data_IF_115138009410
#
_entry.id   IF_115138009410
#
_cell.length_a   1.000
_cell.length_b   1.000
_cell.length_c   1.000
_cell.angle_alpha   90.00
_cell.angle_beta   90.00
_cell.angle_gamma   90.00
#
_symmetry.space_group_name_H-M   'P 1'
#
loop_
_entity.id
_entity.type
_entity.pdbx_description
1 polymer ?
#
# COMPACT_ATOMS: atom_id res chain seq x y z
N UNK A 1 12.92 -9.33 -43.35
CA UNK A 1 11.19 -8.67 -42.91
C UNK A 1 11.99 -7.67 -41.57
N UNK A 2 12.36 -6.95 -41.27
CA UNK A 2 13.15 -6.40 -40.02
C UNK A 2 11.92 -6.19 -39.61
N UNK A 3 12.01 -6.80 -37.97
CA UNK A 3 10.85 -6.84 -37.01
C UNK A 3 10.40 -5.24 -36.56
N UNK A 4 9.95 -4.35 -36.67
CA UNK A 4 10.28 -2.94 -36.27
C UNK A 4 9.86 -2.89 -34.84
N UNK A 5 10.79 -3.16 -33.97
CA UNK A 5 10.93 -2.94 -32.84
C UNK A 5 9.70 -1.90 -32.35
N UNK A 6 8.56 -2.25 -31.38
CA UNK A 6 7.77 -0.56 -31.09
C UNK A 6 8.53 -0.04 -30.25
N UNK A 7 8.20 1.49 -30.87
CA UNK A 7 9.20 2.28 -29.79
C UNK A 7 8.79 2.63 -28.33
N UNK A 8 10.22 2.09 -27.38
CA UNK A 8 9.94 2.06 -26.32
C UNK A 8 9.30 3.02 -25.19
N UNK A 9 8.41 2.86 -24.85
CA UNK A 9 7.64 4.23 -24.01
C UNK A 9 8.30 5.17 -22.93
N UNK A 10 8.53 6.31 -23.11
CA UNK A 10 9.58 6.77 -22.82
C UNK A 10 9.70 6.66 -20.92
N UNK A 11 8.42 6.48 -20.75
CA UNK A 11 8.37 5.68 -19.39
C UNK A 11 8.65 4.31 -18.97
N UNK A 12 8.94 3.77 -19.81
CA UNK A 12 9.79 2.14 -19.53
C UNK A 12 10.66 2.37 -17.85
N UNK A 13 11.24 1.03 -17.49
CA UNK A 13 12.50 0.95 -16.62
C UNK A 13 13.64 1.59 -17.33
N UNK A 14 13.77 0.78 -18.37
CA UNK A 14 15.02 0.81 -19.02
C UNK A 14 15.49 2.51 -19.40
N UNK A 15 14.54 3.72 -19.49
CA UNK A 15 15.22 4.89 -19.13
C UNK A 15 15.60 5.28 -18.28
N UNK A 16 15.15 5.00 -16.98
CA UNK A 16 15.42 5.35 -15.82
C UNK A 16 16.82 4.03 -14.75
N UNK A 17 17.46 3.63 -15.79
CA UNK A 17 18.18 2.19 -15.20
C UNK A 17 19.56 2.26 -16.17
N UNK A 18 20.07 1.95 -15.97
CA UNK A 18 21.82 1.22 -16.92
C UNK A 18 21.55 -0.01 -17.55
N UNK A 19 21.13 -1.02 -16.71
CA UNK A 19 20.59 -2.07 -17.88
C UNK A 19 20.25 -3.30 -16.53
N UNK A 20 20.27 -4.27 -16.53
CA UNK A 20 19.56 -5.28 -15.78
C UNK A 20 20.12 -5.22 -14.21
N UNK A 21 19.01 -5.47 -13.46
CA UNK A 21 19.37 -5.73 -11.93
C UNK A 21 21.03 -6.63 -11.91
N UNK A 22 21.65 -5.27 -10.65
CA UNK A 22 22.91 -5.67 -10.43
C UNK A 22 22.82 -6.68 -9.05
N UNK A 23 24.07 -6.68 -8.56
CA UNK A 23 24.28 -6.75 -7.19
C UNK A 23 24.46 -5.76 -6.23
N UNK A 24 24.70 -4.66 -6.90
CA UNK A 24 24.47 -3.17 -6.02
C UNK A 24 23.59 -2.09 -6.90
N UNK A 25 22.89 -1.63 -5.18
CA UNK A 25 21.46 -0.88 -6.10
C UNK A 25 22.72 0.72 -7.24
N UNK A 26 23.90 0.77 -6.93
CA UNK A 26 24.48 2.26 -7.63
C UNK A 26 25.34 2.02 -9.03
N UNK A 27 25.48 0.28 -9.02
CA UNK A 27 25.76 0.34 -10.33
C UNK A 27 25.01 -0.03 -11.63
N UNK A 28 23.39 0.35 -11.55
CA UNK A 28 22.05 0.16 -12.17
C UNK A 28 21.65 1.45 -12.40
N UNK A 29 21.94 2.67 -11.13
CA UNK A 29 21.40 3.88 -11.34
C UNK A 29 22.31 4.97 -12.25
N UNK A 30 21.38 5.67 -12.87
CA UNK A 30 22.15 6.29 -13.98
C UNK A 30 22.35 7.41 -13.03
N UNK A 31 23.63 8.02 -13.59
CA UNK A 31 24.33 9.29 -12.65
C UNK A 31 23.87 10.45 -12.70
N UNK A 32 22.61 10.49 -14.77
CA UNK A 32 22.16 12.29 -14.28
C UNK A 32 20.75 11.73 -14.01
N UNK A 33 20.36 11.18 -13.03
CA UNK A 33 18.80 11.20 -12.56
C UNK A 33 19.09 10.99 -11.43
N UNK A 34 18.15 11.46 -10.40
CA UNK A 34 17.49 11.31 -9.11
C UNK A 34 16.92 10.36 -8.37
N UNK A 35 16.58 9.57 -7.46
CA UNK A 35 15.66 8.96 -7.55
C UNK A 35 15.14 9.01 -5.89
N UNK A 36 13.85 8.39 -5.45
CA UNK A 36 13.71 8.13 -4.16
C UNK A 36 12.95 6.99 -3.64
N UNK A 37 13.36 6.51 -2.65
CA UNK A 37 12.91 5.18 -1.95
C UNK A 37 12.01 5.36 -0.71
N UNK A 38 11.32 4.16 -0.12
CA UNK A 38 11.18 4.32 1.34
C UNK A 38 11.01 2.74 1.82
N UNK A 39 10.42 2.72 2.62
CA UNK A 39 10.43 1.37 3.27
C UNK A 39 9.11 0.61 3.56
N UNK A 40 8.63 -0.54 3.46
CA UNK A 40 7.81 -1.58 3.70
C UNK A 40 7.62 -1.74 4.97
N UNK A 41 6.65 -1.20 6.03
CA UNK A 41 5.97 -1.55 6.96
C UNK A 41 5.31 -1.57 7.36
N UNK A 42 4.56 -2.20 8.59
CA UNK A 42 3.06 -2.18 9.03
C UNK A 42 2.29 -3.04 7.94
N UNK A 43 1.10 -3.19 8.40
CA UNK A 43 -0.11 -4.48 7.33
C UNK A 43 0.13 -4.37 5.62
N UNK A 44 -0.42 -4.67 5.21
CA UNK A 44 -0.33 -4.68 3.85
C UNK A 44 -1.12 -3.42 2.91
N UNK A 45 -2.22 -3.19 3.37
CA UNK A 45 -3.15 -1.35 3.08
C UNK A 45 -2.46 -0.29 3.67
N UNK A 46 -1.03 -0.31 4.95
CA UNK A 46 -0.50 0.69 5.18
C UNK A 46 0.98 0.96 4.45
N UNK A 47 1.06 -0.09 4.09
CA UNK A 47 2.64 -0.12 2.97
C UNK A 47 1.99 0.25 1.76
N UNK A 48 0.58 -0.04 1.16
CA UNK A 48 0.47 0.26 0.04
C UNK A 48 0.40 1.77 0.20
N UNK A 49 -0.26 2.56 0.96
CA UNK A 49 -0.38 3.77 1.43
C UNK A 49 0.95 4.74 1.43
N UNK A 50 1.84 4.33 2.06
CA UNK A 50 3.42 4.46 2.01
C UNK A 50 3.84 4.71 0.52
N UNK A 51 3.57 3.54 -0.25
CA UNK A 51 4.02 3.67 -1.53
C UNK A 51 2.80 4.17 -2.52
N UNK A 52 1.75 4.69 -2.35
CA UNK A 52 1.57 6.29 -3.16
C UNK A 52 1.96 7.13 -2.87
N UNK A 53 2.20 7.49 -1.35
CA UNK A 53 2.79 8.57 -0.96
C UNK A 53 4.28 8.66 -1.32
N UNK A 54 5.25 7.90 -1.35
CA UNK A 54 6.18 7.56 -2.21
C UNK A 54 6.12 8.19 -3.63
N UNK A 55 5.49 7.58 -4.29
CA UNK A 55 5.50 7.99 -5.77
C UNK A 55 5.04 9.56 -6.11
N UNK A 56 4.17 9.21 -5.15
CA UNK A 56 3.59 11.10 -5.16
C UNK A 56 4.43 11.91 -4.82
N UNK A 57 5.45 11.60 -4.09
CA UNK A 57 6.68 12.33 -3.60
C UNK A 57 7.73 12.39 -5.02
N UNK A 58 8.09 11.58 -5.26
CA UNK A 58 8.82 11.35 -6.30
C UNK A 58 8.36 12.35 -7.12
N UNK A 59 7.13 12.38 -8.07
CA UNK A 59 6.10 13.04 -8.81
C UNK A 59 6.83 14.81 -8.39
N UNK A 60 6.57 15.10 -7.10
CA UNK A 60 6.76 16.63 -7.30
C UNK A 60 8.00 17.00 -6.74
N UNK A 61 8.65 15.90 -6.50
CA UNK A 61 10.29 16.27 -6.28
C UNK A 61 11.29 16.09 -7.54
N UNK A 62 10.81 15.76 -9.01
CA UNK A 62 11.14 15.74 -9.68
C UNK A 62 12.68 14.28 -9.33
N UNK A 63 11.72 13.44 -9.20
CA UNK A 63 12.49 12.16 -8.52
C UNK A 63 12.19 11.04 -9.45
N UNK A 64 12.99 9.64 -9.68
CA UNK A 64 11.91 8.73 -10.14
C UNK A 64 11.93 7.17 -8.95
N UNK A 65 10.52 7.27 -8.41
CA UNK A 65 10.41 6.56 -7.38
C UNK A 65 10.58 4.82 -7.56
N UNK A 66 10.94 4.58 -6.65
CA UNK A 66 11.40 3.16 -6.54
C UNK A 66 11.22 2.19 -5.71
N UNK A 67 10.01 1.80 -5.47
CA UNK A 67 8.85 1.03 -4.81
C UNK A 67 9.66 0.04 -4.19
N UNK A 68 9.42 -0.26 -3.14
CA UNK A 68 10.09 -1.62 -2.29
C UNK A 68 9.00 -2.88 -2.51
N UNK A 69 9.27 -3.90 -2.39
CA UNK A 69 8.62 -5.23 -2.50
C UNK A 69 7.58 -4.76 -0.84
N UNK A 70 6.52 -5.50 -1.07
CA UNK A 70 5.76 -5.67 0.22
C UNK A 70 6.68 -6.76 1.12
N UNK A 71 6.41 -6.75 2.31
CA UNK A 71 7.27 -7.21 3.44
C UNK A 71 6.66 -7.46 4.70
N UNK A 72 6.19 -9.04 5.23
CA UNK A 72 5.97 -8.96 6.17
C UNK A 72 6.13 -8.32 7.23
N UNK A 73 4.86 -7.79 8.26
CA UNK A 73 5.04 -7.13 9.42
C UNK A 73 4.03 -7.74 10.36
N UNK A 74 2.75 -7.24 10.04
CA UNK A 74 1.41 -7.09 10.63
C UNK A 74 0.43 -8.01 9.83
N UNK A 75 -0.09 -9.02 10.83
CA UNK A 75 -0.91 -9.97 9.68
C UNK A 75 -0.36 -10.90 8.89
N UNK A 76 0.77 -10.58 8.50
CA UNK A 76 0.87 -12.01 7.57
C UNK A 76 2.79 -12.37 7.77
N UNK A 77 2.55 -14.04 8.43
CA UNK A 77 3.31 -14.12 8.93
C UNK A 77 4.82 -13.98 8.15
N UNK A 78 6.10 -14.14 8.69
CA UNK A 78 7.35 -13.69 8.30
C UNK A 78 8.08 -14.69 7.64
N UNK A 79 7.08 -15.08 7.57
CA UNK A 79 7.77 -16.64 6.59
C UNK A 79 7.14 -16.57 5.49
N UNK A 80 6.10 -15.57 4.98
CA UNK A 80 5.08 -15.74 3.64
C UNK A 80 6.79 -15.24 2.59
N UNK A 81 7.85 -14.44 3.31
CA UNK A 81 8.45 -14.15 2.19
C UNK A 81 8.26 -12.49 1.55
N UNK A 82 9.19 -11.53 0.46
CA UNK A 82 8.17 -10.70 -0.19
C UNK A 82 7.59 -11.17 -0.97
N UNK A 83 6.69 -9.95 -1.31
CA UNK A 83 5.93 -9.63 -2.97
C UNK A 83 6.18 -8.71 -3.55
N UNK A 84 6.88 -8.70 -4.76
CA UNK A 84 6.89 -7.28 -5.75
C UNK A 84 5.94 -6.19 -6.12
N UNK A 85 6.25 -5.49 -5.88
CA UNK A 85 5.22 -4.46 -6.17
C UNK A 85 4.93 -4.62 -7.76
N UNK A 86 5.31 -5.02 -8.52
CA UNK A 86 4.48 -5.06 -9.74
C UNK A 86 4.35 -6.49 -9.72
N UNK A 87 4.12 -7.30 -9.38
CA UNK A 87 3.22 -8.18 -9.62
C UNK A 87 1.56 -8.06 -8.65
N UNK A 88 1.77 -7.36 -7.92
CA UNK A 88 0.23 -6.94 -7.61
C UNK A 88 -0.50 -6.03 -8.33
N UNK A 89 0.26 -4.88 -8.72
CA UNK A 89 0.05 -3.77 -9.89
C UNK A 89 0.64 -3.88 -10.87
N UNK A 90 -0.06 -3.34 -11.80
CA UNK A 90 -0.17 -3.28 -13.64
C UNK A 90 1.13 -1.96 -13.56
N UNK A 91 2.19 -1.48 -13.65
CA UNK A 91 2.88 -0.49 -13.61
C UNK A 91 3.33 0.18 -15.01
N UNK A 92 2.74 -0.58 -16.20
CA UNK A 92 2.41 -0.22 -17.47
C UNK A 92 1.62 0.93 -17.22
N UNK A 93 0.30 1.03 -16.85
CA UNK A 93 -0.51 1.55 -16.67
C UNK A 93 0.06 2.84 -15.69
N UNK A 94 0.72 2.68 -14.54
CA UNK A 94 0.54 3.72 -13.78
C UNK A 94 1.71 4.56 -14.21
N UNK A 95 2.76 4.12 -14.93
CA UNK A 95 3.74 4.98 -15.75
C UNK A 95 3.10 5.92 -16.46
N UNK A 96 2.54 5.23 -17.43
CA UNK A 96 1.71 6.08 -18.76
C UNK A 96 0.78 7.30 -18.58
N UNK A 97 0.07 6.59 -17.28
CA UNK A 97 -0.63 7.64 -16.86
C UNK A 97 0.12 9.06 -15.94
N UNK A 98 0.84 8.42 -15.05
CA UNK A 98 1.96 9.79 -14.20
C UNK A 98 3.08 10.06 -15.31
N UNK A 99 3.14 9.67 -16.57
CA UNK A 99 4.22 9.85 -17.39
C UNK A 99 5.67 9.65 -16.42
N UNK A 100 6.24 8.94 -15.71
CA UNK A 100 7.13 9.26 -14.95
C UNK A 100 7.40 7.43 -15.15
N UNK A 101 9.14 6.99 -15.11
CA UNK A 101 9.34 6.26 -14.87
C UNK A 101 9.20 5.07 -13.13
N UNK A 102 8.63 5.27 -13.12
CA UNK A 102 8.50 3.77 -11.44
C UNK A 102 8.86 2.82 -11.74
N UNK A 103 9.91 2.59 -10.31
CA UNK A 103 10.30 1.25 -10.79
C UNK A 103 10.46 0.36 -9.62
N UNK A 104 10.31 -0.75 -9.84
CA UNK A 104 10.20 -1.82 -8.66
C UNK A 104 12.06 -1.93 -8.26
N UNK A 105 12.31 -2.48 -6.69
CA UNK A 105 13.19 -2.69 -6.22
C UNK A 105 14.12 -4.09 -7.57
N UNK A 106 13.19 -4.70 -7.68
CA UNK A 106 13.71 -5.63 -8.61
C UNK A 106 14.13 -5.55 -9.91
N UNK A 107 14.07 -4.17 -10.35
CA UNK A 107 14.21 -3.88 -11.84
C UNK A 107 15.97 -3.13 -11.79
N UNK A 108 16.16 -3.01 -9.94
CA UNK A 108 17.81 -2.29 -9.93
C UNK A 108 18.51 -2.95 -9.28
N UNK A 109 18.31 -3.90 -8.19
CA UNK A 109 18.87 -4.89 -7.39
C UNK A 109 18.79 -5.87 -7.55
N UNK A 110 19.60 -7.01 -7.42
CA UNK A 110 19.20 -8.76 -7.40
C UNK A 110 18.35 -8.54 -6.03
N UNK A 111 17.53 -9.46 -6.00
CA UNK A 111 16.94 -9.89 -4.61
C UNK A 111 17.04 -11.33 -4.17
N UNK A 112 17.74 -11.56 -3.20
CA UNK A 112 17.35 -13.17 -2.72
C UNK A 112 16.31 -14.14 -3.09
N UNK A 113 16.64 -15.10 -3.65
CA UNK A 113 15.23 -15.94 -3.80
C UNK A 113 14.41 -16.24 -2.48
N UNK A 114 12.88 -16.08 -2.10
CA UNK A 114 12.35 -16.43 -1.01
C UNK A 114 12.34 -18.14 -1.02
N UNK A 115 13.16 -18.79 -1.51
CA UNK A 115 12.22 -20.76 -1.62
C UNK A 115 13.26 -20.88 -0.16
N UNK A 116 13.79 -20.50 0.72
CA UNK A 116 13.97 -20.95 2.07
C UNK A 116 13.89 -19.56 2.87
N UNK A 117 12.73 -19.55 4.03
CA UNK A 117 12.46 -19.38 4.90
C UNK A 117 13.65 -18.61 5.79
N UNK A 118 14.68 -19.31 6.12
CA UNK A 118 15.75 -19.03 7.21
C UNK A 118 16.70 -17.76 6.66
N UNK A 119 16.65 -17.70 5.01
CA UNK A 119 17.59 -17.03 4.23
C UNK A 119 16.58 -15.50 3.84
N UNK A 120 15.45 -15.95 3.66
CA UNK A 120 14.47 -15.25 2.75
C UNK A 120 14.98 -13.42 2.72
N UNK A 121 15.84 -13.23 3.60
CA UNK A 121 15.97 -11.51 3.91
C UNK A 121 17.12 -11.38 3.56
N UNK A 122 18.18 -12.26 4.20
CA UNK A 122 19.46 -11.81 4.05
C UNK A 122 20.16 -11.81 2.76
N UNK A 123 20.48 -10.59 2.10
CA UNK A 123 20.89 -10.04 1.09
C UNK A 123 22.52 -10.25 1.43
N UNK A 124 23.43 -10.90 1.08
CA UNK A 124 24.91 -10.58 1.15
C UNK A 124 25.69 -9.33 0.96
N UNK A 125 25.28 -8.72 -0.53
CA UNK A 125 25.72 -7.31 -1.04
C UNK A 125 24.90 -6.52 -0.27
N UNK A 126 25.91 -6.04 1.37
CA UNK A 126 25.19 -4.93 1.69
C UNK A 126 26.11 -3.50 1.67
N UNK A 127 25.52 -2.35 1.18
CA UNK A 127 25.69 -1.23 1.36
C UNK A 127 25.03 0.11 1.98
N UNK A 128 26.16 0.51 2.41
CA UNK A 128 25.52 1.83 3.27
C UNK A 128 24.85 2.68 3.04
N UNK A 129 24.04 3.70 3.16
CA UNK A 129 22.97 4.72 2.72
C UNK A 129 22.74 5.22 4.07
N UNK A 130 22.80 6.81 3.83
CA UNK A 130 22.32 7.71 4.94
C UNK A 130 20.67 7.91 4.30
N UNK A 131 19.50 7.86 5.10
CA UNK A 131 18.23 8.44 4.69
C UNK A 131 17.47 9.13 6.23
N UNK A 132 16.61 9.63 5.48
CA UNK A 132 15.54 10.85 6.66
C UNK A 132 14.77 9.57 7.13
N UNK A 133 14.28 10.01 8.50
CA UNK A 133 13.43 9.40 9.12
C UNK A 133 12.30 10.36 9.56
N UNK A 134 11.12 10.07 9.35
CA UNK A 134 9.87 10.90 9.25
C UNK A 134 9.43 10.59 11.33
N UNK A 135 9.88 9.77 11.91
CA UNK A 135 9.17 9.47 13.43
C UNK A 135 9.00 11.10 14.42
N UNK A 136 8.52 10.80 15.45
CA UNK A 136 8.16 12.13 15.63
C UNK A 136 9.53 12.34 16.79
N UNK A 137 9.38 13.70 16.99
CA UNK A 137 10.53 13.88 17.48
C UNK A 137 10.79 13.20 18.82
N UNK A 138 9.85 12.95 19.88
CA UNK A 138 10.19 12.13 20.95
C UNK A 138 10.35 10.95 20.73
N UNK A 139 10.51 10.20 19.56
CA UNK A 139 11.00 8.98 18.98
C UNK A 139 11.97 9.05 18.88
N UNK A 140 13.28 8.47 20.46
CA UNK A 140 14.35 7.66 20.00
C UNK A 140 14.79 7.58 19.10
N UNK A 141 13.73 6.16 18.44
CA UNK A 141 14.63 5.36 17.10
C UNK A 141 13.79 5.48 15.72
N UNK A 142 14.35 5.22 14.99
CA UNK A 142 13.79 5.43 13.40
C UNK A 142 12.45 4.71 13.14
N UNK A 143 11.45 4.13 12.37
CA UNK A 143 10.65 3.18 12.03
C UNK A 143 11.55 1.65 12.10
N UNK A 144 11.11 0.75 12.54
CA UNK A 144 11.78 -0.73 12.73
C UNK A 144 11.92 -1.25 11.27
N UNK A 145 12.45 -1.13 10.29
CA UNK A 145 12.15 -1.55 8.57
C UNK A 145 12.82 -3.06 7.99
N UNK A 146 13.31 -3.19 9.10
CA UNK A 146 14.59 -4.37 9.30
C UNK A 146 14.36 -5.69 8.18
N UNK A 147 13.24 -6.38 8.02
CA UNK A 147 13.32 -6.78 7.15
C UNK A 147 13.03 -6.45 5.62
N UNK A 148 12.72 -5.63 5.60
CA UNK A 148 13.16 -4.07 4.26
C UNK A 148 14.76 -4.27 3.75
N UNK A 149 15.27 -3.57 4.86
CA UNK A 149 16.47 -3.63 4.82
C UNK A 149 17.19 -4.10 4.55
N UNK A 150 17.14 -5.62 5.47
CA UNK A 150 17.90 -6.59 5.01
C UNK A 150 17.59 -7.38 3.85
N UNK A 151 16.75 -7.92 3.00
CA UNK A 151 15.80 -7.53 1.91
C UNK A 151 17.26 -7.18 0.92
N UNK A 152 16.89 -5.89 0.64
CA UNK A 152 17.52 -5.39 0.09
C UNK A 152 19.23 -5.00 -0.20
N UNK A 153 19.69 -5.22 1.19
CA UNK A 153 21.37 -5.58 1.64
C UNK A 153 21.53 -3.94 1.70
N UNK A 154 20.42 -3.39 2.37
CA UNK A 154 21.10 -1.77 3.19
C UNK A 154 21.14 -1.76 4.54
N UNK A 155 22.53 -1.07 4.83
CA UNK A 155 22.89 -1.03 6.11
C UNK A 155 22.65 0.76 6.43
N UNK A 156 21.60 1.05 6.91
CA UNK A 156 20.73 2.48 6.65
C UNK A 156 20.95 3.05 8.50
N UNK A 157 21.15 4.18 7.82
CA UNK A 157 21.59 5.54 9.34
C UNK A 157 20.63 6.39 8.68
N UNK A 158 19.80 7.04 9.99
CA UNK A 158 18.78 7.85 10.03
C UNK A 158 19.07 9.27 10.40
N UNK A 159 18.78 10.49 9.73
CA UNK A 159 18.85 11.96 10.09
C UNK A 159 17.28 11.88 10.41
N UNK A 160 17.02 12.91 11.28
CA UNK A 160 15.27 13.25 12.05
C UNK A 160 14.92 14.11 10.48
N UNK A 161 13.81 14.19 9.96
CA UNK A 161 13.57 15.38 8.83
C UNK A 161 13.30 16.42 10.11
N UNK A 162 13.28 17.71 9.27
CA UNK A 162 13.51 19.17 9.77
C UNK A 162 12.09 19.38 10.87
N UNK A 163 12.10 20.22 11.10
CA UNK A 163 11.00 20.83 12.10
C UNK A 163 10.03 21.24 11.08
N UNK A 164 10.23 21.63 10.07
CA UNK A 164 9.49 22.62 9.02
C UNK A 164 8.75 21.24 7.70
N UNK A 165 9.27 20.78 7.96
CA UNK A 165 8.05 19.68 7.24
C UNK A 165 6.76 19.01 8.16
N UNK A 166 6.64 19.51 9.15
CA UNK A 166 5.81 18.91 10.20
C UNK A 166 4.30 19.39 9.99
N UNK A 167 3.18 18.87 10.26
CA UNK A 167 1.56 19.22 10.15
C UNK A 167 1.91 20.16 11.27
N UNK A 168 2.16 20.35 12.15
CA UNK A 168 1.90 20.88 13.31
C UNK A 168 3.35 21.30 14.36
N UNK A 169 4.23 22.11 14.09
CA UNK A 169 5.85 22.31 13.98
C UNK A 169 5.90 21.93 15.71
N UNK A 170 4.68 22.92 16.61
CA UNK A 170 4.92 23.30 17.58
C UNK A 170 4.92 22.01 18.71
N UNK A 171 4.17 20.81 18.06
CA UNK A 171 3.80 19.25 18.87
C UNK A 171 4.82 18.20 18.45
N UNK A 172 5.42 18.24 19.15
CA UNK A 172 6.26 17.03 19.88
C UNK A 172 5.96 15.47 19.28
N UNK A 173 4.77 15.74 19.35
CA UNK A 173 4.11 14.40 19.16
C UNK A 173 3.14 14.34 17.67
N UNK A 174 3.27 15.28 16.45
CA UNK A 174 3.00 15.37 15.35
C UNK A 174 3.72 13.96 14.51
N UNK A 175 3.10 13.01 14.33
CA UNK A 175 3.60 12.02 13.26
C UNK A 175 3.27 12.50 11.95
N UNK A 176 2.52 13.51 11.38
CA UNK A 176 2.25 14.14 10.57
C UNK A 176 3.14 14.69 9.67
N UNK A 177 3.85 14.88 7.97
CA UNK A 177 4.83 15.10 7.57
C UNK A 177 4.16 16.02 6.46
N UNK A 178 4.63 16.74 5.78
CA UNK A 178 3.51 17.57 4.79
C UNK A 178 4.78 17.45 3.55
N UNK A 179 4.19 16.61 2.43
CA UNK A 179 4.88 16.56 1.41
C UNK A 179 5.69 17.51 0.04
N UNK A 180 5.22 18.76 0.26
CA UNK A 180 5.95 20.27 0.24
C UNK A 180 7.74 20.28 1.03
N UNK A 181 7.07 19.95 2.19
CA UNK A 181 8.32 19.83 3.36
C UNK A 181 9.44 19.18 2.78
N UNK A 182 8.75 17.79 2.56
CA UNK A 182 9.89 16.62 2.75
C UNK A 182 10.67 17.05 1.39
N UNK A 183 9.65 17.17 0.18
CA UNK A 183 10.28 17.44 -1.01
C UNK A 183 11.55 18.62 -1.48
N UNK A 184 10.86 19.74 -0.56
CA UNK A 184 12.51 20.77 0.10
C UNK A 184 13.60 19.68 0.53
N UNK A 185 13.21 18.79 1.46
CA UNK A 185 15.00 18.33 1.82
C UNK A 185 15.54 17.64 0.52
N UNK A 186 14.66 17.30 -0.45
CA UNK A 186 15.55 16.01 -1.39
C UNK A 186 15.63 16.63 -2.53
N UNK A 187 15.40 18.37 -2.85
CA UNK A 187 15.38 18.91 -4.23
C UNK A 187 16.64 18.56 -4.83
N UNK A 188 16.64 17.78 -6.01
CA UNK A 188 18.14 17.55 -6.52
C UNK A 188 18.95 18.80 -7.06
N UNK A 189 20.22 18.61 -6.25
CA UNK A 189 21.23 19.66 -6.24
C UNK A 189 21.12 20.92 -5.60
N UNK A 190 19.94 20.74 -4.59
CA UNK A 190 19.14 22.05 -4.13
C UNK A 190 18.41 21.65 -3.08
N UNK A 191 18.57 21.26 -2.31
CA UNK A 191 17.90 21.13 -0.49
C UNK A 191 18.05 22.38 -0.08
N UNK A 192 16.82 22.15 0.74
CA UNK A 192 16.62 24.17 1.75
C UNK A 192 17.92 24.17 2.37
N UNK A 193 18.40 22.85 3.13
CA UNK A 193 19.65 23.16 3.74
C UNK A 193 19.68 21.57 3.63
N UNK A 194 21.71 21.87 3.96
CA UNK A 194 22.28 20.86 3.75
C UNK A 194 21.86 19.56 4.49
N UNK A 195 21.94 18.11 4.20
CA UNK A 195 21.29 16.98 5.15
C UNK A 195 22.28 17.31 6.42
N UNK A 196 23.28 17.16 6.39
CA UNK A 196 24.81 17.29 7.03
C UNK A 196 24.18 18.22 8.60
N UNK A 197 23.53 19.29 8.47
CA UNK A 197 23.63 20.41 9.32
C UNK A 197 22.23 19.51 10.11
N UNK A 198 21.31 18.53 10.35
CA UNK A 198 20.68 17.82 10.74
C UNK A 198 21.22 17.28 11.74
N UNK A 199 20.73 16.61 13.04
CA UNK A 199 21.35 15.93 13.94
C UNK A 199 20.71 14.38 13.32
N UNK A 200 21.99 13.51 13.57
CA UNK A 200 21.58 11.68 13.51
C UNK A 200 21.36 11.48 14.01
N UNK A 201 20.19 10.64 13.65
CA UNK A 201 19.10 9.92 14.70
C UNK A 201 19.88 8.51 15.34
N UNK A 202 20.29 8.01 13.95
CA UNK A 202 20.77 6.92 14.74
C UNK A 202 21.96 6.35 13.31
N UNK A 203 22.89 5.70 14.07
CA UNK A 203 24.04 4.92 13.25
C UNK A 203 23.31 3.75 12.30
N UNK A 204 24.11 3.59 12.02
CA UNK A 204 23.65 2.44 10.86
C UNK A 204 23.80 1.03 11.58
N UNK A 205 23.43 -0.27 11.45
CA UNK A 205 23.57 -1.67 12.14
C UNK A 205 25.23 -1.73 12.16
N UNK A 206 25.93 -1.44 11.20
CA UNK A 206 27.46 -1.42 11.43
C UNK A 206 27.98 -0.58 11.51
N UNK A 207 27.48 0.70 11.97
CA UNK A 207 28.28 1.70 12.95
C UNK A 207 28.65 2.77 11.78
N UNK A 208 27.83 3.04 10.57
CA UNK A 208 27.77 4.13 9.66
C UNK A 208 26.53 5.23 10.36
N UNK A 209 27.98 6.19 9.55
CA UNK A 209 26.98 7.85 10.26
C UNK A 209 27.10 9.16 8.95
N UNK A 210 26.47 7.81 8.08
CA UNK A 210 26.01 8.74 6.71
C UNK A 210 24.38 9.81 6.77
N UNK A 211 24.96 11.04 6.17
CA UNK A 211 23.85 12.10 5.89
C UNK A 211 23.14 11.35 4.56
N UNK A 212 22.14 11.66 5.09
CA UNK A 212 20.93 11.53 3.44
C UNK A 212 20.92 11.43 2.22
N UNK A 213 21.21 10.31 1.60
CA UNK A 213 21.74 10.43 0.34
C UNK A 213 21.09 11.41 -1.13
N UNK A 214 21.51 11.65 -1.70
CA UNK A 214 21.30 12.98 -2.51
C UNK A 214 21.06 12.16 -3.74
N UNK A 215 21.65 11.27 -4.18
CA UNK A 215 21.11 10.56 -5.67
C UNK A 215 20.37 9.67 -5.20
N UNK A 216 20.24 8.52 -4.22
CA UNK A 216 19.14 8.06 -4.10
C UNK A 216 18.21 8.47 -2.73
N UNK A 217 17.66 9.48 -2.41
CA UNK A 217 16.93 10.07 -1.15
C UNK A 217 16.01 8.89 -0.81
N UNK A 218 16.01 8.95 0.63
CA UNK A 218 14.95 7.14 1.41
C UNK A 218 14.54 8.04 2.71
N UNK A 219 13.36 7.36 3.14
CA UNK A 219 12.58 7.66 4.02
C UNK A 219 12.51 6.41 4.65
N UNK A 220 12.42 6.53 5.81
CA UNK A 220 12.05 5.44 6.73
C UNK A 220 10.57 4.85 6.88
N UNK A 221 9.62 5.79 6.78
CA UNK A 221 8.24 5.53 6.22
C UNK A 221 6.98 6.48 6.03
N UNK A 222 6.48 6.72 5.18
CA UNK A 222 5.72 7.70 4.38
C UNK A 222 4.00 7.54 5.02
N UNK A 223 3.46 7.07 5.43
CA UNK A 223 2.24 6.41 5.96
C UNK A 223 1.58 7.73 6.21
N UNK A 224 2.16 8.50 7.26
CA UNK A 224 1.90 9.85 7.82
C UNK A 224 2.06 11.31 7.05
N UNK A 225 2.40 10.96 5.32
CA UNK A 225 2.53 11.88 4.61
C UNK A 225 0.94 12.72 4.41
N UNK A 226 1.13 13.94 4.15
CA UNK A 226 0.27 14.73 3.52
C UNK A 226 0.04 15.83 3.27
N UNK A 227 -0.67 16.31 2.22
CA UNK A 227 -1.07 18.08 1.63
C UNK A 227 -0.64 18.96 2.34
N UNK A 228 -0.66 18.81 4.10
CA UNK A 228 -0.66 20.21 5.00
C UNK A 228 -2.23 20.75 5.06
N UNK A 229 -3.44 19.83 4.90
CA UNK A 229 -4.56 20.35 4.89
C UNK A 229 -5.19 19.47 6.13
N UNK A 230 -4.73 18.28 6.11
CA UNK A 230 -5.33 17.30 7.58
C UNK A 230 -4.38 16.52 7.84
N UNK A 231 -4.58 15.94 9.33
CA UNK A 231 -3.91 14.64 9.34
C UNK A 231 -4.66 13.62 8.53
N UNK A 232 -3.92 12.32 8.77
CA UNK A 232 -4.40 10.85 8.12
C UNK A 232 -5.07 11.59 6.88
N UNK A 233 -4.37 11.64 6.05
CA UNK A 233 -5.11 12.99 4.55
C UNK A 233 -5.58 11.97 4.25
N UNK A 234 -4.42 10.68 4.07
CA UNK A 234 -5.53 9.63 3.11
C UNK A 234 -6.71 9.27 3.48
N UNK A 235 -7.39 9.59 4.42
CA UNK A 235 -8.89 9.04 5.10
C UNK A 235 -10.25 10.34 3.81
N UNK A 236 -9.48 11.29 3.53
CA UNK A 236 -10.16 12.13 2.28
C UNK A 236 -9.98 11.59 0.85
N UNK A 237 -10.79 11.83 0.22
CA UNK A 237 -11.00 11.66 -1.26
C UNK A 237 -10.32 12.43 -1.90
N UNK A 238 -10.16 13.78 -1.64
CA UNK A 238 -9.54 15.20 -2.14
C UNK A 238 -8.43 14.89 -1.77
N UNK A 239 -7.54 13.91 -0.92
CA UNK A 239 -5.78 13.62 -1.02
C UNK A 239 -5.41 13.81 -2.50
N UNK A 240 -4.28 14.35 -2.74
CA UNK A 240 -3.21 14.07 -4.07
C UNK A 240 -2.55 12.81 -4.24
N UNK A 241 -2.20 12.26 -3.20
CA UNK A 241 -1.43 11.07 -3.42
C UNK A 241 -2.55 9.87 -3.93
N UNK A 242 -3.88 9.89 -3.43
CA UNK A 242 -4.65 9.12 -4.15
C UNK A 242 -5.02 9.70 -5.93
N UNK A 243 -5.23 10.79 -5.84
CA UNK A 243 -5.86 11.04 -7.19
C UNK A 243 -5.45 11.23 -7.98
N UNK A 244 -3.76 11.80 -7.75
CA UNK A 244 -2.81 11.29 -8.48
C UNK A 244 -2.54 9.98 -8.85
N UNK A 245 -2.03 9.44 -7.71
CA UNK A 245 -1.32 8.25 -7.89
C UNK A 245 -2.69 6.92 -7.84
N UNK A 246 -3.06 6.70 -6.85
CA UNK A 246 -3.90 5.45 -6.17
C UNK A 246 -4.52 5.01 -6.73
N UNK A 247 -5.31 6.11 -8.11
CA UNK A 247 -6.80 5.65 -9.05
C UNK A 247 -6.03 5.00 -10.00
N UNK A 248 -4.63 5.44 -10.15
CA UNK A 248 -4.03 4.21 -11.66
C UNK A 248 -3.58 3.09 -10.75
N UNK A 249 -3.21 2.94 -10.00
CA UNK A 249 -2.27 1.42 -9.20
C UNK A 249 -3.72 0.27 -9.44
N UNK A 250 -3.88 0.01 -10.64
CA UNK A 250 -4.67 -0.99 -11.11
C UNK A 250 -4.09 -2.42 -10.69
N UNK A 251 -4.81 -3.25 -9.88
CA UNK A 251 -4.14 -4.71 -9.77
C UNK A 251 -3.68 -5.55 -11.32
N UNK A 252 -2.83 -6.99 -11.26
CA UNK A 252 -2.80 -7.30 -12.35
C UNK A 252 -3.63 -8.17 -12.52
N UNK A 253 -3.69 -8.22 -14.37
CA UNK A 253 -4.94 -9.29 -14.83
C UNK A 253 -4.95 -10.47 -14.31
N UNK A 254 -3.85 -11.17 -14.04
CA UNK A 254 -3.78 -12.63 -13.34
C UNK A 254 -4.36 -12.45 -12.12
N UNK A 255 -4.17 -11.58 -10.94
CA UNK A 255 -4.68 -11.75 -10.05
C UNK A 255 -6.30 -11.09 -9.78
N UNK A 256 -7.06 -10.21 -10.53
CA UNK A 256 -8.19 -9.90 -11.20
C UNK A 256 -8.88 -11.19 -11.76
N UNK A 257 -7.86 -12.06 -12.39
CA UNK A 257 -8.60 -13.28 -13.13
C UNK A 257 -8.72 -13.94 -11.42
N UNK A 258 -8.16 -14.31 -10.68
CA UNK A 258 -7.76 -15.12 -9.60
C UNK A 258 -8.90 -14.97 -8.47
N UNK A 259 -9.16 -13.89 -8.16
CA UNK A 259 -10.27 -13.42 -7.50
C UNK A 259 -11.48 -13.57 -7.87
N UNK A 260 -11.49 -12.90 -9.03
CA UNK A 260 -12.91 -13.46 -10.01
C UNK A 260 -13.23 -14.94 -9.52
N UNK A 261 -12.59 -15.58 -9.81
CA UNK A 261 -12.59 -17.32 -9.63
C UNK A 261 -12.82 -17.55 -8.19
N UNK A 262 -12.26 -17.12 -6.94
CA UNK A 262 -12.98 -16.69 -5.72
C UNK A 262 -14.36 -16.25 -5.62
N UNK A 263 -14.55 -15.24 -6.28
CA UNK A 263 -15.80 -15.11 -5.78
C UNK A 263 -17.26 -15.53 -6.70
N UNK A 264 -16.59 -16.32 -7.75
CA UNK A 264 -17.66 -16.96 -8.30
C UNK A 264 -17.94 -18.35 -7.75
N UNK A 265 -16.97 -19.50 -6.96
CA UNK A 265 -17.23 -20.23 -6.34
C UNK A 265 -17.93 -19.92 -4.74
N UNK A 266 -17.75 -18.56 -4.34
CA UNK A 266 -18.19 -18.09 -3.43
C UNK A 266 -19.63 -17.88 -3.64
N UNK A 267 -20.30 -16.90 -4.17
CA UNK A 267 -21.74 -17.40 -5.04
C UNK A 267 -21.81 -18.31 -5.87
N UNK A 268 -21.36 -19.77 -5.67
CA UNK A 268 -21.71 -21.21 -6.21
C UNK A 268 -21.94 -20.47 -8.12
N UNK A 269 -21.70 -19.41 -8.75
CA UNK A 269 -21.79 -18.94 -9.81
C UNK A 269 -20.77 -19.63 -11.02
N UNK A 270 -21.75 -19.93 -11.75
CA UNK A 270 -20.74 -21.02 -13.36
C UNK A 270 -19.10 -20.90 -13.80
N UNK A 271 -18.34 -21.49 -14.15
CA UNK A 271 -17.19 -20.75 -14.34
C UNK A 271 -17.29 -19.73 -16.48
N UNK A 272 -16.71 -19.15 -16.19
CA UNK A 272 -16.69 -18.10 -17.10
C UNK A 272 -17.74 -17.27 -17.57
N UNK A 273 -18.88 -17.25 -16.62
CA UNK A 273 -19.86 -16.65 -17.20
C UNK A 273 -19.32 -14.98 -16.24
N UNK A 274 -19.82 -13.69 -16.34
CA UNK A 274 -19.83 -12.41 -15.79
C UNK A 274 -20.25 -12.72 -14.67
N UNK A 275 -19.49 -11.91 -13.85
CA UNK A 275 -19.79 -11.79 -12.24
C UNK A 275 -21.26 -10.74 -12.24
N UNK A 276 -22.35 -10.97 -11.64
CA UNK A 276 -23.34 -10.39 -11.41
C UNK A 276 -23.35 -8.83 -10.92
N UNK A 277 -23.73 -7.70 -11.01
CA UNK A 277 -23.75 -6.49 -10.27
C UNK A 277 -23.84 -7.07 -8.76
N UNK A 278 -22.86 -6.72 -8.10
CA UNK A 278 -22.96 -6.88 -6.37
C UNK A 278 -22.27 -6.03 -5.16
N UNK A 279 -22.68 -5.84 -4.16
CA UNK A 279 -22.02 -4.68 -2.88
C UNK A 279 -21.55 -5.68 -2.21
N UNK A 280 -20.12 -5.38 -2.43
CA UNK A 280 -18.90 -5.71 -1.33
C UNK A 280 -18.54 -5.30 -0.03
N UNK A 281 -18.38 -5.80 1.20
CA UNK A 281 -18.87 -5.39 2.58
C UNK A 281 -17.53 -6.04 3.16
N UNK A 282 -16.92 -5.10 4.02
CA UNK A 282 -15.18 -4.85 4.80
C UNK A 282 -16.13 -4.69 6.32
N UNK A 283 -15.55 -5.76 6.95
CA UNK A 283 -15.74 -5.30 8.28
C UNK A 283 -14.89 -5.59 8.96
N UNK A 284 -14.18 -4.98 9.71
CA UNK A 284 -12.82 -5.11 10.38
C UNK A 284 -12.85 -4.85 12.01
N UNK A 285 -12.90 -6.09 12.53
CA UNK A 285 -13.08 -6.53 13.95
C UNK A 285 -12.21 -7.02 14.52
N UNK A 286 -11.63 -8.28 13.46
CA UNK A 286 -10.21 -9.48 14.67
C UNK A 286 -9.06 -8.46 15.49
N UNK A 287 -8.45 -7.74 15.07
CA UNK A 287 -7.32 -6.62 15.68
C UNK A 287 -7.66 -5.37 16.83
N UNK A 288 -9.14 -5.08 15.57
CA UNK A 288 -9.95 -3.57 16.21
C UNK A 288 -10.30 -3.95 17.68
N UNK A 289 -10.95 -5.33 17.99
CA UNK A 289 -11.64 -5.40 19.50
C UNK A 289 -10.33 -5.05 20.31
N UNK A 290 -8.87 -5.31 20.24
CA UNK A 290 -7.61 -4.66 21.22
C UNK A 290 -7.63 -3.12 21.46
N UNK A 291 -8.98 -2.04 20.46
CA UNK A 291 -8.62 -0.83 20.24
C UNK A 291 -9.99 -0.28 21.24
N UNK A 292 -10.65 -1.56 22.22
CA UNK A 292 -11.44 -1.03 22.86
C UNK A 292 -11.22 -1.50 24.33
N UNK A 293 -11.43 -0.40 24.86
CA UNK A 293 -11.89 0.31 25.77
C UNK A 293 -12.78 0.41 27.19
N UNK A 294 -12.38 -0.32 28.50
CA UNK A 294 -13.79 -0.03 29.10
C UNK A 294 -14.81 -0.82 29.26
N UNK A 295 -14.37 -2.35 28.93
CA UNK A 295 -15.58 -3.08 27.98
C UNK A 295 -17.22 -3.02 28.01
N UNK A 296 -17.31 -1.83 27.34
CA UNK A 296 -18.60 -1.47 26.61
C UNK A 296 -17.94 -1.88 25.14
N UNK A 297 -19.78 -2.36 24.19
CA UNK A 297 -19.59 -2.69 22.90
C UNK A 297 -18.86 -1.39 22.47
N UNK A 298 -17.56 -1.42 21.54
CA UNK A 298 -17.03 -0.77 20.61
C UNK A 298 -17.14 -1.05 19.22
N UNK A 299 -17.26 -2.51 18.90
CA UNK A 299 -16.99 -3.12 17.55
C UNK A 299 -18.39 -2.52 16.95
N UNK A 300 -18.64 -1.98 15.44
CA UNK A 300 -19.26 -1.94 14.98
C UNK A 300 -20.41 -2.95 14.86
N UNK A 301 -21.73 -3.45 15.49
CA UNK A 301 -22.58 -3.62 15.09
C UNK A 301 -22.96 -3.83 13.93
N UNK A 302 -23.24 -5.42 13.61
CA UNK A 302 -23.33 -6.29 12.06
C UNK A 302 -24.86 -5.35 11.14
N UNK A 303 -25.62 -5.33 12.23
CA UNK A 303 -27.01 -4.51 11.78
C UNK A 303 -27.14 -3.26 10.83
N UNK A 304 -25.55 -2.16 11.33
CA UNK A 304 -25.67 -0.85 10.97
C UNK A 304 -24.93 -1.36 9.62
N UNK A 305 -23.94 -2.34 9.36
CA UNK A 305 -23.38 -2.85 8.20
C UNK A 305 -24.72 -3.38 6.95
N UNK A 306 -25.58 -3.98 7.54
CA UNK A 306 -26.94 -4.85 6.58
C UNK A 306 -27.94 -3.33 6.49
N UNK A 307 -28.26 -2.86 7.32
CA UNK A 307 -28.87 -1.54 7.42
C UNK A 307 -27.97 0.02 5.85
N UNK A 308 -26.82 -0.24 6.19
CA UNK A 308 -26.01 1.03 4.54
C UNK A 308 -25.85 -0.34 3.62
N UNK A 309 -26.28 -1.33 3.52
CA UNK A 309 -26.36 -1.91 2.52
C UNK A 309 -27.90 -1.93 1.62
N UNK A 310 -28.61 -2.43 2.68
CA UNK A 310 -30.23 -1.67 2.14
C UNK A 310 -30.48 -0.39 1.11
N UNK A 311 -29.31 0.43 1.84
CA UNK A 311 -29.27 2.04 1.63
C UNK A 311 -28.68 1.88 -0.05
N UNK A 312 -27.51 1.26 0.24
CA UNK A 312 -26.68 1.14 -1.25
C UNK A 312 -27.56 1.03 -2.48
N UNK A 313 -28.55 -0.29 -2.20
CA UNK A 313 -29.06 -1.33 -2.59
C UNK A 313 -30.38 -0.69 -3.54
N UNK A 314 -30.71 0.16 -2.81
CA UNK A 314 -32.03 1.69 -3.13
C UNK A 314 -31.17 2.45 -3.81
N UNK A 315 -30.13 3.00 -3.23
CA UNK A 315 -29.55 3.90 -3.80
C UNK A 315 -29.12 3.75 -5.71
N UNK A 316 -28.59 2.05 -5.86
CA UNK A 316 -28.05 2.05 -6.76
C UNK A 316 -29.69 1.81 -7.66
N UNK A 317 -30.77 1.13 -7.62
CA UNK A 317 -31.86 0.81 -8.21
C UNK A 317 -32.46 2.58 -8.43
N UNK A 318 -32.29 3.44 -7.81
CA UNK A 318 -33.00 4.14 -7.56
C UNK A 318 -32.15 5.56 -9.04
N UNK A 319 -31.56 5.58 -8.69
CA UNK A 319 -29.77 6.91 -9.92
C UNK A 319 -29.46 6.38 -10.37
N UNK A 320 -29.00 4.34 -10.40
CA UNK A 320 -28.53 4.03 -11.90
C UNK A 320 -29.10 2.77 -12.54
N UNK A 321 -30.50 2.84 -12.15
CA UNK A 321 -30.97 1.45 -12.59
C UNK A 321 -30.41 0.04 -12.44
N UNK A 322 -29.60 0.05 -11.02
CA UNK A 322 -28.89 -1.34 -11.02
C UNK A 322 -29.44 -2.17 -9.91
N UNK A 323 -30.28 -3.36 -10.17
CA UNK A 323 -31.05 -3.71 -8.67
C UNK A 323 -29.94 -5.01 -8.51
N UNK A 324 -29.45 -4.84 -7.28
CA UNK A 324 -28.38 -5.52 -6.76
C UNK A 324 -28.66 -6.52 -5.25
N UNK A 325 -28.71 -7.99 -5.54
CA UNK A 325 -29.08 -8.70 -4.88
C UNK A 325 -27.62 -9.45 -4.37
N UNK A 326 -26.92 -9.12 -4.72
CA UNK A 326 -25.58 -10.49 -4.74
C UNK A 326 -24.23 -9.38 -3.38
N UNK A 327 -24.22 -9.89 -1.93
CA UNK A 327 -23.75 -9.68 -1.41
C UNK A 327 -22.14 -10.09 -0.97
N UNK A 328 -21.05 -9.55 -1.00
CA UNK A 328 -20.06 -10.22 -0.55
C UNK A 328 -19.00 -9.71 0.74
N UNK A 329 -18.83 -10.27 1.48
CA UNK A 329 -18.42 -9.85 2.86
C UNK A 329 -17.15 -10.45 2.78
N UNK A 330 -16.09 -9.59 3.45
CA UNK A 330 -15.07 -10.11 4.11
C UNK A 330 -14.61 -9.09 5.46
N UNK A 331 -14.37 -9.92 6.24
CA UNK A 331 -13.81 -9.54 7.81
C UNK A 331 -12.33 -10.65 7.95
N UNK A 332 -11.70 -9.85 8.95
CA UNK A 332 -10.88 -10.32 9.94
C UNK A 332 -11.76 -11.07 10.95
N UNK A 333 -12.92 -11.41 11.20
CA UNK A 333 -13.64 -12.51 12.03
C UNK A 333 -12.78 -13.86 12.35
N UNK A 334 -12.86 -14.48 12.97
CA UNK A 334 -12.62 -16.20 12.85
C UNK A 334 -14.23 -16.31 14.30
N UNK A 335 -15.10 -15.56 14.74
CA UNK A 335 -15.94 -16.14 15.67
C UNK A 335 -16.81 -16.66 14.71
N UNK A 336 -16.62 -17.93 14.74
CA UNK A 336 -18.46 -18.73 13.80
C UNK A 336 -19.58 -18.34 13.81
N UNK A 337 -19.76 -17.66 14.92
CA UNK A 337 -21.08 -16.92 14.93
C UNK A 337 -21.61 -15.78 14.44
N UNK A 338 -20.19 -14.90 14.21
CA UNK A 338 -19.99 -14.06 13.24
C UNK A 338 -20.39 -13.83 11.36
N UNK A 339 -20.08 -15.31 11.40
CA UNK A 339 -20.62 -15.71 9.80
C UNK A 339 -21.55 -16.33 10.05
N UNK A 340 -21.96 -17.06 10.89
CA UNK A 340 -23.68 -17.40 10.91
C UNK A 340 -24.33 -16.14 10.63
N UNK A 341 -24.04 -15.08 11.33
CA UNK A 341 -24.74 -13.95 11.38
C UNK A 341 -24.96 -13.22 9.59
N UNK A 342 -23.63 -13.37 8.96
CA UNK A 342 -23.31 -12.74 7.88
C UNK A 342 -24.30 -13.38 6.72
N UNK A 343 -23.62 -14.85 7.23
CA UNK A 343 -25.20 -15.86 5.93
C UNK A 343 -26.36 -15.82 6.26
N UNK A 344 -26.98 -15.51 7.28
CA UNK A 344 -28.47 -15.44 8.01
C UNK A 344 -28.86 -14.03 7.13
N UNK A 345 -28.07 -13.26 6.89
CA UNK A 345 -28.57 -11.71 6.22
C UNK A 345 -28.52 -12.42 4.53
N UNK A 346 -28.34 -13.55 4.12
CA UNK A 346 -28.05 -14.09 2.88
C UNK A 346 -26.56 -13.24 2.20
N UNK A 347 -25.53 -12.89 2.88
CA UNK A 347 -24.18 -12.49 2.60
C UNK A 347 -23.42 -13.74 1.88
N UNK A 348 -22.44 -13.49 1.45
CA UNK A 348 -21.82 -14.84 0.78
C UNK A 348 -19.81 -14.33 1.28
N UNK A 349 -18.89 -15.46 1.54
CA UNK A 349 -17.86 -14.64 1.50
C UNK A 349 -16.93 -15.58 1.17
N UNK A 350 -15.43 -15.13 1.03
CA UNK A 350 -14.39 -16.41 0.77
C UNK A 350 -14.18 -17.36 1.78
N UNK A 351 -14.24 -18.30 1.70
CA UNK A 351 -13.82 -19.03 2.80
C UNK A 351 -12.08 -20.38 1.90
N UNK A 352 -11.63 -19.11 2.50
CA UNK A 352 -10.22 -19.37 2.22
C UNK A 352 -9.47 -20.35 2.96
N UNK A 353 -9.72 -20.72 4.23
CA UNK A 353 -9.91 -22.14 4.71
C UNK A 353 -10.14 -23.55 3.90
N UNK A 354 -11.30 -22.99 3.09
CA UNK A 354 -11.97 -24.72 2.74
C UNK A 354 -10.82 -24.57 1.04
N UNK A 355 -11.11 -23.24 0.47
CA UNK A 355 -9.94 -22.98 -0.60
C UNK A 355 -8.71 -23.19 -0.72
N UNK A 356 -8.12 -23.77 0.79
CA UNK A 356 -6.72 -24.10 1.08
C UNK A 356 -5.88 -22.64 0.36
N UNK A 357 -6.09 -21.34 0.51
CA UNK A 357 -5.30 -20.60 -0.36
C UNK A 357 -4.24 -19.84 0.02
N UNK A 358 -3.75 -19.76 1.30
CA UNK A 358 -2.48 -19.96 1.88
C UNK A 358 -1.38 -21.33 1.17
N UNK A 359 -1.93 -22.33 1.49
CA UNK A 359 -1.54 -23.26 0.98
C UNK A 359 -0.74 -23.66 -1.00
N UNK A 360 -1.89 -22.97 -1.61
CA UNK A 360 -2.04 -23.02 -2.97
C UNK A 360 -1.00 -21.92 -3.64
N UNK A 361 -1.40 -20.71 -2.68
CA UNK A 361 -0.51 -19.58 -3.16
C UNK A 361 0.19 -18.89 -2.28
N UNK A 362 0.42 -19.11 -1.30
CA UNK A 362 1.08 -18.64 0.18
C UNK A 362 0.53 -17.41 1.04
N UNK A 363 0.79 -17.12 2.06
CA UNK A 363 0.19 -16.35 3.34
C UNK A 363 -0.25 -14.32 2.90
N UNK A 364 0.63 -14.45 1.57
CA UNK A 364 -0.11 -12.83 1.29
C UNK A 364 -1.59 -12.84 0.38
N UNK A 365 -2.10 -13.97 0.01
CA UNK A 365 -2.86 -14.21 -1.22
C UNK A 365 -4.35 -14.15 -0.82
N UNK A 366 -4.29 -14.95 0.51
CA UNK A 366 -5.98 -14.90 1.23
C UNK A 366 -6.05 -12.84 1.26
N UNK A 367 -5.25 -12.05 1.61
CA UNK A 367 -5.80 -10.27 1.90
C UNK A 367 -6.05 -10.16 1.03
N UNK A 368 -5.22 -10.95 0.02
CA UNK A 368 -4.76 -9.50 -1.65
C UNK A 368 -6.01 -10.09 -2.32
N UNK A 369 -6.39 -11.27 -2.26
CA UNK A 369 -7.91 -11.93 -2.83
C UNK A 369 -8.74 -11.21 -2.45
N UNK A 370 -9.08 -10.98 -1.11
CA UNK A 370 -9.76 -10.17 -0.37
C UNK A 370 -10.12 -8.85 -1.30
N UNK A 371 -8.93 -7.96 -0.93
CA UNK A 371 -9.07 -6.70 -1.63
C UNK A 371 -9.24 -6.39 -3.17
N UNK A 372 -8.82 -7.45 -4.12
CA UNK A 372 -8.92 -7.70 -5.11
C UNK A 372 -10.71 -7.13 -5.37
N UNK A 373 -11.04 -8.66 -4.70
CA UNK A 373 -12.40 -8.96 -5.17
C UNK A 373 -13.76 -8.05 -4.27
N UNK A 374 -13.26 -6.86 -3.31
CA UNK A 374 -13.78 -5.88 -2.86
C UNK A 374 -14.19 -4.52 -3.90
N UNK A 375 -12.88 -4.72 -4.98
CA UNK A 375 -13.17 -3.64 -5.89
C UNK A 375 -14.30 -4.34 -6.88
N UNK A 376 -14.78 -5.25 -7.03
CA UNK A 376 -15.63 -5.84 -7.75
C UNK A 376 -17.24 -5.32 -7.83
N UNK A 377 -17.05 -4.66 -6.16
CA UNK A 377 -18.52 -4.01 -6.20
C UNK A 377 -18.81 -2.59 -6.93
N UNK A 378 -20.08 -2.78 -7.38
CA UNK A 378 -21.02 -1.56 -8.21
C UNK A 378 -21.69 -0.70 -6.77
N UNK A 379 -21.38 -1.23 -5.29
CA UNK A 379 -21.67 -0.75 -4.03
C UNK A 379 -20.34 -1.17 -3.28
N UNK A 380 -20.33 -0.36 -2.12
CA UNK A 380 -19.26 -0.63 -1.10
C UNK A 380 -19.84 -0.40 0.10
N UNK A 381 -19.87 -1.18 1.06
CA UNK A 381 -19.91 -0.71 2.66
C UNK A 381 -18.54 -1.30 3.53
N UNK A 382 -17.88 -0.44 4.38
CA UNK A 382 -16.88 -0.65 5.17
C UNK A 382 -16.95 -0.15 6.22
N UNK A 383 -15.70 -0.70 7.09
CA UNK A 383 -15.07 0.23 8.39
C UNK A 383 -14.58 1.30 8.73
N UNK A 384 -15.32 2.12 8.82
CA UNK A 384 -14.41 3.48 9.27
C UNK A 384 -13.05 3.10 10.25
N UNK A 385 -11.69 4.07 9.30
CA UNK A 385 -10.81 4.23 10.18
C UNK A 385 -9.95 2.96 9.16
N UNK A 386 -10.03 1.57 8.64
CA UNK A 386 -10.27 0.87 8.29
C UNK A 386 -9.38 1.52 6.94
N UNK A 387 -7.69 1.22 7.06
CA UNK A 387 -7.26 1.23 5.42
C UNK A 387 -7.58 0.47 4.14
N UNK A 388 -8.18 -0.85 4.73
CA UNK A 388 -8.73 -1.63 3.76
C UNK A 388 -9.75 -1.16 3.55
N UNK A 389 -10.86 -1.07 4.68
CA UNK A 389 -11.95 -0.32 3.40
C UNK A 389 -12.44 0.74 2.98
N UNK A 390 -11.61 1.94 3.56
CA UNK A 390 -11.14 3.23 2.75
C UNK A 390 -10.70 2.94 1.28
N UNK A 391 -9.62 2.76 0.65
CA UNK A 391 -9.16 1.85 -0.29
C UNK A 391 -10.22 0.94 -1.08
N UNK A 392 -10.96 0.09 -0.41
CA UNK A 392 -12.07 -0.84 -1.00
C UNK A 392 -12.82 0.61 -1.86
N UNK A 393 -13.52 1.30 -0.90
CA UNK A 393 -14.41 2.40 -1.37
C UNK A 393 -13.88 2.99 -2.36
N UNK A 394 -12.95 3.70 -2.10
CA UNK A 394 -12.01 4.43 -2.69
C UNK A 394 -11.93 3.99 -4.54
N UNK A 395 -11.52 2.77 -4.53
CA UNK A 395 -11.77 2.06 -5.58
C UNK A 395 -12.99 1.98 -6.58
N UNK A 396 -14.27 0.89 -5.53
CA UNK A 396 -15.34 1.12 -5.76
C UNK A 396 -15.91 2.30 -6.79
N UNK A 397 -15.61 3.31 -6.27
CA UNK A 397 -16.43 5.02 -6.68
C UNK A 397 -15.40 5.06 -7.78
N UNK A 398 -13.62 4.87 -8.20
CA UNK A 398 -13.62 5.71 -9.06
C UNK A 398 -12.97 4.44 -10.36
N UNK A 399 -13.19 3.21 -10.11
CA UNK A 399 -12.61 1.98 -10.95
C UNK A 399 -13.86 1.52 -11.14
N UNK A 400 -15.25 1.96 -10.89
CA UNK A 400 -16.53 1.35 -11.13
C UNK A 400 -17.44 2.36 -11.26
N UNK A 401 -17.24 3.78 -10.94
CA UNK A 401 -18.28 4.71 -10.87
C UNK A 401 -19.18 3.98 -9.84
N UNK A 402 -19.33 3.47 -8.75
CA UNK A 402 -19.55 2.73 -7.96
C UNK A 402 -20.11 3.77 -6.67
N UNK A 403 -20.78 3.53 -5.91
CA UNK A 403 -21.34 3.94 -4.10
C UNK A 403 -20.55 3.49 -3.02
N UNK A 404 -19.99 3.89 -2.09
CA UNK A 404 -19.35 3.77 -1.22
C UNK A 404 -19.61 4.59 0.06
N UNK A 405 -20.01 3.64 1.09
CA UNK A 405 -20.35 4.09 2.60
C UNK A 405 -19.44 3.58 3.45
N UNK A 406 -18.76 4.08 4.92
CA UNK A 406 -18.07 3.88 5.91
C UNK A 406 -18.78 3.87 6.78
N UNK A 407 -19.09 2.80 7.69
CA UNK A 407 -19.96 2.79 9.29
C UNK A 407 -19.23 3.15 9.90
N UNK A 408 -19.65 4.30 10.90
CA UNK A 408 -19.01 4.31 12.06
C UNK A 408 -19.55 3.88 13.42
N UNK A 409 -19.34 4.21 14.34
CA UNK A 409 -19.56 3.36 15.71
C UNK A 409 -20.95 4.39 16.13
N UNK A 410 -20.56 5.33 15.99
CA UNK A 410 -21.50 6.98 16.43
C UNK A 410 -22.80 7.05 15.51
N UNK A 411 -22.92 6.31 14.36
CA UNK A 411 -24.16 6.74 13.27
C UNK A 411 -25.22 6.11 14.07
#
# INVERSE_FOLDING_TARGET
MGISVPPTSPWEPSVAKQGSPTSYFRENLRNDTFYITSWANAGLTNEFLSYIHLIYLGYISNRVPIVPPFVPDEHIPWTAGSLQFGSVFNLTRVRSHLRLPVLDWSDVKTLPSLSSPEHSYLNPNVEAIGCWSTRVRTEPNPINAQNTERLLGLDVSYTRVPQFTRLYPHDAGDSNVVFHGLSATITPNHPFESPETYPLMSASPSGSRLAPDEHLSCYDFLYYATSGVSDLEWRFRWSPSWRQVGTHLHFTDDLVALAREYVRRAFGHPPNQPLPPLITVHIRRGDFVNQCWDGRPCLIETEKFAQAVAAIQQELSDYKGIDVSHVLVSSDETDPEFWKNMTAYGWNFIDHSKEMTSVRFGDWYPPLIDQVALTFGAGFVGTDRSTFSALAGWRTEDWNDGISRLVTRED
#
